data_IF_651496686461
#
_entry.id   IF_651496686461
#
_cell.length_a   1.000
_cell.length_b   1.000
_cell.length_c   1.000
_cell.angle_alpha   90.00
_cell.angle_beta   90.00
_cell.angle_gamma   90.00
#
_symmetry.space_group_name_H-M   'P 1'
#
loop_
_entity.id
_entity.type
_entity.pdbx_description
1 polymer ?
#
# COMPACT_ATOMS: atom_id res chain seq x y z
N UNK A 1 -19.32 -15.44 -51.20
CA UNK A 1 -18.03 -14.42 -50.84
C UNK A 1 -17.32 -15.73 -50.77
N UNK A 2 -16.18 -15.64 -51.60
CA UNK A 2 -14.97 -16.03 -51.74
C UNK A 2 -13.55 -16.04 -50.53
N UNK A 3 -13.72 -16.46 -49.54
CA UNK A 3 -12.64 -16.03 -48.57
C UNK A 3 -11.25 -15.83 -48.99
N UNK A 4 -10.61 -14.84 -48.85
CA UNK A 4 -9.26 -14.62 -49.07
C UNK A 4 -8.25 -15.61 -48.33
N UNK A 5 -6.98 -15.48 -49.02
CA UNK A 5 -5.82 -16.43 -48.65
C UNK A 5 -4.94 -15.34 -48.01
N UNK A 6 -4.90 -15.93 -46.32
CA UNK A 6 -3.96 -15.32 -45.51
C UNK A 6 -2.92 -16.18 -44.88
N UNK A 7 -1.77 -15.70 -45.49
CA UNK A 7 -0.29 -16.17 -45.24
C UNK A 7 -0.03 -16.03 -43.19
N UNK A 8 0.11 -17.21 -43.01
CA UNK A 8 0.56 -17.38 -41.30
C UNK A 8 2.14 -17.97 -41.11
N UNK A 9 3.33 -17.11 -40.62
CA UNK A 9 4.24 -18.04 -41.07
C UNK A 9 4.95 -17.84 -42.27
N UNK A 10 6.09 -18.74 -42.42
CA UNK A 10 6.58 -19.10 -43.45
C UNK A 10 6.02 -20.35 -44.40
N UNK A 11 5.38 -21.11 -43.84
CA UNK A 11 5.15 -22.29 -44.39
C UNK A 11 3.43 -22.31 -44.38
N UNK A 12 2.47 -21.61 -44.11
CA UNK A 12 1.02 -21.69 -44.23
C UNK A 12 0.25 -21.05 -44.82
N UNK A 13 -0.64 -21.12 -45.62
CA UNK A 13 -1.83 -20.44 -45.70
C UNK A 13 -3.16 -20.48 -45.37
N UNK A 14 -3.98 -20.16 -44.55
CA UNK A 14 -5.47 -20.22 -44.46
C UNK A 14 -6.36 -19.44 -45.06
N UNK A 15 -7.36 -19.92 -45.39
CA UNK A 15 -8.39 -19.07 -46.13
C UNK A 15 -9.29 -18.30 -44.95
N UNK A 16 -9.01 -17.20 -44.41
CA UNK A 16 -10.08 -15.84 -44.09
C UNK A 16 -11.17 -15.77 -44.86
N UNK A 17 -12.53 -15.50 -43.44
CA UNK A 17 -13.70 -15.07 -43.86
C UNK A 17 -14.08 -13.82 -43.50
N UNK A 18 -13.14 -13.40 -42.70
CA UNK A 18 -12.90 -11.59 -41.94
C UNK A 18 -13.07 -10.84 -43.16
N UNK A 19 -14.57 -9.74 -42.27
CA UNK A 19 -15.07 -8.99 -43.41
C UNK A 19 -14.31 -7.22 -42.23
N UNK A 20 -13.99 -7.06 -41.79
CA UNK A 20 -13.35 -6.46 -40.79
C UNK A 20 -11.73 -6.32 -40.82
N UNK A 21 -11.29 -5.05 -41.20
CA UNK A 21 -9.79 -4.91 -41.21
C UNK A 21 -9.26 -5.40 -39.71
N UNK A 22 -8.09 -5.71 -39.62
CA UNK A 22 -7.22 -5.57 -38.20
C UNK A 22 -6.87 -4.07 -38.56
N UNK A 23 -6.93 -3.31 -37.19
CA UNK A 23 -5.86 -1.93 -37.22
C UNK A 23 -5.11 -1.93 -36.67
N UNK A 24 -4.82 -3.11 -35.59
CA UNK A 24 -3.71 -3.16 -34.70
C UNK A 24 -3.26 -4.66 -34.60
N UNK A 25 -1.71 -4.76 -34.40
CA UNK A 25 -1.33 -6.28 -34.66
C UNK A 25 -1.38 -6.58 -32.82
N UNK A 26 -1.65 -7.80 -32.80
CA UNK A 26 -1.77 -8.80 -31.56
C UNK A 26 -0.41 -7.94 -30.45
N UNK A 27 -0.07 -7.09 -29.33
CA UNK A 27 1.23 -6.76 -28.80
C UNK A 27 1.28 -8.11 -27.80
N UNK A 28 2.40 -8.19 -27.64
CA UNK A 28 3.34 -9.52 -27.09
C UNK A 28 2.31 -9.84 -25.77
N UNK A 29 1.97 -11.16 -25.74
CA UNK A 29 1.18 -11.89 -24.94
C UNK A 29 1.58 -12.38 -23.38
N UNK A 30 2.95 -11.79 -23.06
CA UNK A 30 4.08 -11.85 -21.88
C UNK A 30 4.31 -11.02 -21.63
N UNK A 31 4.11 -9.99 -22.03
CA UNK A 31 4.52 -7.94 -21.92
C UNK A 31 4.20 -8.27 -20.11
N UNK A 32 3.04 -8.06 -19.47
CA UNK A 32 2.54 -7.82 -18.29
C UNK A 32 3.65 -8.37 -17.90
N UNK A 33 4.24 -9.50 -17.86
CA UNK A 33 5.33 -10.35 -16.59
C UNK A 33 6.86 -9.30 -16.50
N UNK A 34 7.06 -9.28 -18.02
CA UNK A 34 8.17 -8.56 -18.94
C UNK A 34 8.49 -7.51 -18.09
N UNK A 35 7.54 -6.59 -18.59
CA UNK A 35 7.53 -5.45 -18.24
C UNK A 35 7.51 -5.31 -16.64
N UNK A 36 7.05 -5.59 -16.13
CA UNK A 36 6.50 -5.70 -14.59
C UNK A 36 7.88 -5.97 -13.65
N UNK A 37 8.75 -6.68 -14.62
CA UNK A 37 9.62 -7.28 -13.53
C UNK A 37 10.98 -6.32 -14.03
N UNK A 38 10.85 -5.88 -15.44
CA UNK A 38 11.99 -4.83 -15.59
C UNK A 38 11.52 -3.81 -15.07
N UNK A 39 10.71 -3.26 -15.00
CA UNK A 39 10.40 -1.73 -14.11
C UNK A 39 10.59 -1.75 -12.65
N UNK A 40 10.55 -2.66 -12.01
CA UNK A 40 10.99 -3.18 -10.61
C UNK A 40 12.12 -3.73 -10.22
N UNK A 41 13.08 -3.65 -11.30
CA UNK A 41 14.70 -4.17 -11.32
C UNK A 41 14.62 -2.37 -11.18
N UNK A 42 14.45 -1.68 -12.44
CA UNK A 42 15.08 -0.06 -12.77
C UNK A 42 14.37 0.85 -11.75
N UNK A 43 13.48 0.68 -11.38
CA UNK A 43 12.90 1.39 -11.01
C UNK A 43 12.54 1.11 -8.99
N UNK A 44 11.51 0.42 -9.37
CA UNK A 44 10.89 -0.23 -8.50
C UNK A 44 11.61 -0.31 -6.80
N UNK A 45 12.89 -1.22 -6.99
CA UNK A 45 14.01 -1.35 -5.99
C UNK A 45 14.74 -0.33 -5.44
N UNK A 46 14.77 0.54 -6.46
CA UNK A 46 15.49 2.39 -5.87
C UNK A 46 14.48 2.54 -5.09
N UNK A 47 13.23 3.07 -5.37
CA UNK A 47 12.12 3.46 -4.40
C UNK A 47 11.75 3.46 -3.08
N UNK A 48 11.93 1.53 -3.14
CA UNK A 48 11.72 0.72 -1.85
C UNK A 48 13.30 1.36 -0.92
N UNK A 49 14.30 1.16 -1.16
CA UNK A 49 15.61 1.90 -0.66
C UNK A 49 15.44 3.01 -0.13
N UNK A 50 14.93 3.84 -1.09
CA UNK A 50 14.62 5.46 -0.72
C UNK A 50 13.37 5.23 0.22
N UNK A 51 12.78 4.57 0.48
CA UNK A 51 11.25 4.66 1.62
C UNK A 51 12.07 3.94 2.94
N UNK A 52 12.93 3.69 2.92
CA UNK A 52 13.81 2.83 4.03
C UNK A 52 14.51 3.99 4.20
N UNK A 53 15.26 4.67 3.72
CA UNK A 53 16.12 5.86 3.60
C UNK A 53 15.88 6.85 4.30
N UNK A 54 16.56 8.06 5.16
CA UNK A 54 17.51 6.85 6.16
C UNK A 54 17.27 6.71 7.23
N UNK A 55 18.24 5.31 7.31
CA UNK A 55 17.81 4.72 9.14
C UNK A 55 18.72 5.42 10.02
N UNK A 56 18.15 5.65 10.89
CA UNK A 56 18.67 6.39 12.23
C UNK A 56 18.41 5.41 13.48
N UNK A 57 19.45 5.31 14.30
CA UNK A 57 19.81 5.10 15.61
C UNK A 57 19.03 5.74 16.60
N UNK A 58 18.36 5.50 17.56
CA UNK A 58 17.32 5.82 18.64
C UNK A 58 18.29 6.99 19.07
N UNK A 59 19.63 7.21 19.09
CA UNK A 59 20.35 8.39 19.65
C UNK A 59 19.69 9.51 18.45
N UNK A 60 19.87 9.11 17.44
CA UNK A 60 20.25 10.14 15.93
C UNK A 60 21.86 9.97 16.30
N UNK A 61 22.29 9.48 16.41
CA UNK A 61 24.12 9.79 16.27
C UNK A 61 24.68 9.06 14.78
N UNK A 62 24.17 8.05 14.50
CA UNK A 62 24.24 6.55 13.43
C UNK A 62 23.09 7.34 12.52
N UNK A 63 23.57 7.04 11.23
CA UNK A 63 22.43 7.47 10.20
C UNK A 63 22.82 6.42 8.85
N UNK A 64 22.43 5.86 8.55
CA UNK A 64 22.61 4.60 7.48
C UNK A 64 22.01 5.06 6.19
N UNK A 65 22.31 5.64 5.30
CA UNK A 65 21.80 5.86 4.07
C UNK A 65 22.26 4.96 2.50
N UNK A 66 21.02 4.89 2.07
CA UNK A 66 21.00 4.13 0.88
C UNK A 66 22.01 5.11 -0.44
N UNK A 67 22.65 4.22 -1.03
CA UNK A 67 23.50 4.87 -2.47
C UNK A 67 22.89 4.28 -3.59
N UNK A 68 23.38 3.28 -3.93
CA UNK A 68 22.49 2.08 -4.95
C UNK A 68 22.65 0.94 -4.92
N UNK A 69 22.12 0.07 -5.68
CA UNK A 69 22.66 -1.26 -5.69
C UNK A 69 23.01 -1.60 -6.88
N UNK A 70 23.17 -3.20 -7.24
CA UNK A 70 24.17 -3.52 -8.03
C UNK A 70 23.67 -5.20 -8.21
N UNK A 71 23.22 -5.74 -9.35
CA UNK A 71 23.30 -7.24 -9.32
C UNK A 71 24.34 -7.77 -10.10
N UNK A 72 24.58 -8.89 -9.26
CA UNK A 72 26.28 -9.30 -10.65
C UNK A 72 25.79 -10.53 -11.68
N UNK A 73 26.29 -11.31 -12.12
CA UNK A 73 25.76 -12.30 -12.60
C UNK A 73 24.79 -13.25 -12.62
N UNK A 74 24.33 -13.99 -13.02
CA UNK A 74 23.69 -15.59 -12.55
C UNK A 74 24.88 -16.65 -12.23
N UNK A 75 24.63 -17.35 -11.33
CA UNK A 75 25.77 -18.18 -11.26
C UNK A 75 25.98 -19.63 -12.14
N UNK A 76 24.23 -19.83 -12.75
CA UNK A 76 24.62 -21.24 -13.70
C UNK A 76 23.42 -20.94 -15.03
N UNK A 77 23.61 -20.93 -15.94
CA UNK A 77 22.12 -20.91 -16.72
C UNK A 77 20.77 -21.56 -16.69
N UNK A 78 19.75 -21.01 -17.30
CA UNK A 78 18.47 -21.51 -16.77
C UNK A 78 18.68 -23.37 -16.93
N UNK A 79 19.04 -24.19 -17.71
CA UNK A 79 18.97 -25.20 -17.99
C UNK A 79 19.70 -26.24 -16.40
N UNK A 80 21.16 -25.48 -16.50
CA UNK A 80 21.31 -25.76 -15.62
C UNK A 80 21.19 -25.95 -13.93
N UNK A 81 20.52 -24.78 -13.87
CA UNK A 81 19.33 -24.53 -12.50
C UNK A 81 18.47 -25.50 -12.65
N UNK A 82 17.79 -25.66 -13.63
CA UNK A 82 16.52 -26.72 -13.61
C UNK A 82 17.41 -28.13 -13.69
N UNK A 83 18.44 -28.74 -14.05
CA UNK A 83 19.58 -30.13 -14.04
C UNK A 83 19.97 -29.95 -12.43
N UNK A 84 20.24 -29.39 -11.82
CA UNK A 84 21.02 -29.12 -10.40
C UNK A 84 19.93 -28.76 -9.22
N UNK A 85 18.53 -28.89 -9.52
CA UNK A 85 17.65 -28.58 -8.59
C UNK A 85 18.21 -26.72 -7.32
N UNK A 86 18.61 -25.97 -8.32
CA UNK A 86 18.58 -24.92 -7.67
C UNK A 86 17.77 -23.79 -8.27
N UNK A 87 17.91 -22.55 -7.60
CA UNK A 87 17.28 -21.34 -8.21
C UNK A 87 18.31 -20.63 -9.16
N UNK A 88 17.85 -20.09 -10.32
CA UNK A 88 17.92 -19.12 -10.95
C UNK A 88 17.79 -17.88 -10.56
N UNK A 89 19.30 -17.29 -9.96
CA UNK A 89 19.52 -16.09 -8.92
C UNK A 89 20.97 -15.70 -9.56
N UNK A 90 21.09 -14.12 -8.96
CA UNK A 90 22.14 -13.10 -9.36
C UNK A 90 22.06 -12.81 -7.84
N UNK A 91 23.69 -12.25 -7.60
CA UNK A 91 23.71 -11.91 -5.64
C UNK A 91 23.71 -10.20 -6.16
N UNK A 92 22.70 -9.85 -5.33
CA UNK A 92 22.66 -8.45 -5.01
C UNK A 92 23.52 -8.06 -4.37
N UNK A 93 24.09 -6.72 -4.33
CA UNK A 93 24.67 -5.95 -3.53
C UNK A 93 24.61 -4.50 -3.12
N UNK A 94 24.13 -4.00 -2.36
CA UNK A 94 23.50 -2.81 -2.08
C UNK A 94 24.54 -2.01 -1.40
N UNK A 95 25.21 -0.34 -2.07
CA UNK A 95 26.19 0.36 -1.66
C UNK A 95 25.47 1.20 -0.73
N UNK A 96 25.63 1.11 0.26
CA UNK A 96 25.43 1.85 1.61
C UNK A 96 26.42 2.80 2.15
N UNK A 97 26.07 4.11 2.90
CA UNK A 97 26.90 4.90 3.62
C UNK A 97 26.76 5.00 5.10
N UNK A 98 27.41 4.55 6.20
CA UNK A 98 27.13 5.22 7.46
C UNK A 98 27.96 6.37 7.68
N UNK A 99 27.06 7.23 7.77
CA UNK A 99 27.26 8.69 9.13
C UNK A 99 27.32 8.99 9.91
N UNK A 100 28.07 8.72 10.71
CA UNK A 100 28.20 8.93 12.19
C UNK A 100 28.55 10.68 12.90
N UNK A 101 27.58 10.92 13.47
CA UNK A 101 27.43 12.16 13.60
C UNK A 101 28.42 12.99 14.72
N UNK A 102 28.97 12.44 15.42
CA UNK A 102 29.95 12.28 16.56
C UNK A 102 30.97 12.56 16.42
N UNK A 103 31.64 11.80 14.88
CA UNK A 103 32.82 11.45 14.47
C UNK A 103 33.08 12.60 13.42
N UNK A 104 32.25 12.67 12.65
CA UNK A 104 31.59 12.95 11.41
C UNK A 104 32.53 12.47 10.34
N UNK A 105 32.56 11.33 10.89
CA UNK A 105 33.28 9.73 9.78
C UNK A 105 32.16 9.20 9.06
N UNK A 106 32.43 9.42 7.90
CA UNK A 106 31.66 8.56 6.60
C UNK A 106 31.78 7.33 5.91
N UNK A 107 31.99 6.15 6.05
CA UNK A 107 32.14 5.27 5.64
C UNK A 107 30.61 4.63 4.58
N UNK A 108 31.44 4.29 2.81
CA UNK A 108 31.11 3.46 1.99
C UNK A 108 31.11 2.15 2.06
N UNK A 109 30.01 1.48 1.95
CA UNK A 109 30.71 0.12 1.66
C UNK A 109 29.28 -0.94 0.79
N UNK A 110 29.73 -2.00 0.18
CA UNK A 110 28.81 -2.47 -0.58
C UNK A 110 28.72 -3.72 0.13
N UNK A 111 27.27 -3.91 0.35
CA UNK A 111 26.90 -4.95 0.98
C UNK A 111 26.19 -6.00 0.57
N UNK A 112 26.78 -7.27 0.49
CA UNK A 112 25.84 -8.30 0.29
C UNK A 112 24.35 -8.59 1.10
N UNK A 113 23.11 -8.05 -0.25
CA UNK A 113 21.82 -8.29 0.20
C UNK A 113 21.31 -10.01 0.35
N UNK A 114 21.86 -10.70 -0.56
CA UNK A 114 21.61 -11.83 -0.89
C UNK A 114 21.52 -12.37 -2.19
N UNK A 115 21.29 -13.79 -2.79
CA UNK A 115 21.27 -13.94 -4.13
C UNK A 115 19.24 -13.85 -4.58
N UNK A 116 19.57 -12.51 -5.49
CA UNK A 116 18.00 -11.96 -6.06
C UNK A 116 17.40 -13.26 -7.53
N UNK A 117 16.26 -13.64 -6.81
CA UNK A 117 16.07 -14.43 -8.27
C UNK A 117 15.55 -13.71 -9.69
N UNK A 118 16.19 -14.46 -10.46
CA UNK A 118 15.76 -13.67 -12.24
C UNK A 118 14.59 -13.63 -12.52
N UNK A 119 13.93 -13.12 -13.95
CA UNK A 119 13.52 -13.37 -14.65
C UNK A 119 13.77 -14.29 -16.04
N UNK A 120 13.46 -15.50 -16.29
CA UNK A 120 13.70 -15.72 -17.77
C UNK A 120 13.26 -15.05 -19.27
N UNK A 121 13.42 -15.08 -20.18
CA UNK A 121 13.38 -14.74 -21.15
C UNK A 121 11.56 -15.23 -21.52
N UNK A 122 11.42 -16.02 -21.23
CA UNK A 122 9.89 -16.53 -21.11
C UNK A 122 8.67 -16.05 -19.92
N UNK A 123 9.25 -15.25 -19.12
CA UNK A 123 8.64 -14.54 -17.97
C UNK A 123 8.39 -15.14 -16.96
N UNK A 124 9.18 -16.15 -16.63
CA UNK A 124 9.02 -17.43 -15.28
C UNK A 124 10.19 -17.54 -14.73
N UNK A 125 10.08 -17.75 -13.89
CA UNK A 125 11.39 -18.13 -12.68
C UNK A 125 11.81 -19.32 -12.59
N UNK A 126 12.78 -19.77 -12.23
CA UNK A 126 13.49 -21.56 -11.69
C UNK A 126 13.60 -20.92 -9.89
N UNK A 127 13.11 -21.83 -9.37
CA UNK A 127 12.84 -21.75 -7.76
C UNK A 127 13.50 -23.26 -7.38
N UNK A 128 14.54 -23.77 -6.97
CA UNK A 128 14.59 -25.20 -6.99
C UNK A 128 14.36 -25.98 -8.05
N UNK A 129 14.96 -25.93 -9.12
CA UNK A 129 14.95 -26.90 -10.34
C UNK A 129 13.54 -26.06 -11.45
N UNK A 130 12.48 -26.07 -10.38
CA UNK A 130 11.10 -25.89 -10.52
C UNK A 130 10.77 -24.48 -11.47
N UNK A 131 10.35 -24.42 -12.33
CA UNK A 131 9.64 -23.29 -13.14
C UNK A 131 7.92 -22.96 -12.38
N UNK A 132 8.29 -21.50 -12.12
CA UNK A 132 7.27 -20.80 -11.62
C UNK A 132 6.55 -19.45 -12.43
N UNK A 133 5.59 -19.42 -12.41
CA UNK A 133 4.98 -18.29 -12.63
C UNK A 133 4.37 -17.17 -11.49
N UNK A 134 4.46 -16.03 -11.66
CA UNK A 134 4.19 -15.18 -10.39
C UNK A 134 2.59 -14.49 -11.23
N UNK A 135 1.69 -14.89 -10.69
CA UNK A 135 0.28 -14.44 -11.27
C UNK A 135 -0.21 -13.22 -10.51
N UNK A 136 -0.75 -12.32 -11.86
CA UNK A 136 -0.97 -10.43 -11.01
C UNK A 136 -2.33 -11.01 -10.45
N UNK A 137 -2.24 -10.22 -9.09
CA UNK A 137 -3.63 -10.62 -8.15
C UNK A 137 -4.30 -9.12 -8.66
N UNK A 138 -5.73 -9.57 -8.86
CA UNK A 138 -6.44 -8.56 -8.49
C UNK A 138 -7.25 -7.76 -6.79
N UNK A 139 -6.39 -6.81 -6.36
CA UNK A 139 -6.87 -6.11 -5.73
C UNK A 139 -7.47 -4.93 -5.48
N UNK A 140 -8.38 -4.34 -4.52
CA UNK A 140 -9.17 -2.90 -4.60
C UNK A 140 -7.94 -1.68 -4.68
N UNK A 141 -7.81 -0.71 -5.25
CA UNK A 141 -7.17 -0.05 -5.30
C UNK A 141 -7.17 0.79 -3.71
N UNK A 142 -5.73 1.39 -3.43
CA UNK A 142 -6.28 2.49 -2.29
C UNK A 142 -6.94 3.87 -2.42
N UNK A 143 -7.88 4.19 -1.90
CA UNK A 143 -9.15 4.96 -2.07
C UNK A 143 -9.99 5.35 -0.82
N UNK A 144 -10.83 6.62 -0.90
CA UNK A 144 -12.40 6.51 -0.11
C UNK A 144 -13.35 5.73 -1.39
N UNK A 145 -14.04 5.05 -0.72
CA UNK A 145 -15.06 4.39 -1.06
C UNK A 145 -16.42 4.52 -0.28
N UNK A 146 -17.46 4.57 -1.14
CA UNK A 146 -18.78 4.85 -0.97
C UNK A 146 -19.63 3.97 -0.41
N UNK A 147 -20.49 3.55 0.13
CA UNK A 147 -21.29 2.42 -0.05
C UNK A 147 -23.05 2.97 0.51
N UNK A 148 -24.05 2.29 0.36
CA UNK A 148 -25.28 2.10 1.24
C UNK A 148 -25.39 0.93 1.77
N UNK A 149 -26.33 1.11 3.12
CA UNK A 149 -26.64 -0.31 3.67
C UNK A 149 -27.86 0.53 4.22
N UNK A 150 -28.60 -0.64 3.51
CA UNK A 150 -30.36 -1.07 4.18
C UNK A 150 -30.55 -1.48 5.49
N UNK A 151 -30.72 -1.07 6.45
CA UNK A 151 -30.90 -1.74 7.61
C UNK A 151 -31.94 -2.62 7.84
N UNK A 152 -32.46 -3.42 8.84
CA UNK A 152 -33.51 -4.54 8.72
C UNK A 152 -34.75 -3.96 9.18
N UNK A 153 -34.66 -2.48 9.36
CA UNK A 153 -36.00 -1.48 9.09
C UNK A 153 -36.22 -0.72 7.71
N UNK A 154 -35.56 -1.14 7.26
CA UNK A 154 -35.88 -0.51 5.74
C UNK A 154 -35.15 0.96 5.36
N UNK A 155 -34.77 1.04 6.75
CA UNK A 155 -33.91 2.55 6.38
C UNK A 155 -32.37 2.46 5.64
N UNK A 156 -32.34 3.46 5.10
CA UNK A 156 -31.03 3.58 4.52
C UNK A 156 -30.06 4.36 4.86
N UNK A 157 -28.95 3.51 5.51
CA UNK A 157 -27.89 4.31 5.51
C UNK A 157 -26.53 3.92 4.63
N UNK A 158 -25.47 5.02 5.09
CA UNK A 158 -24.40 5.27 4.15
C UNK A 158 -23.24 4.89 5.16
N UNK A 159 -21.94 4.66 4.29
CA UNK A 159 -20.62 4.65 5.00
C UNK A 159 -19.84 4.63 3.88
N UNK A 160 -18.68 5.11 4.46
CA UNK A 160 -17.55 5.11 3.88
C UNK A 160 -16.30 4.81 4.37
N UNK A 161 -15.40 3.98 3.55
CA UNK A 161 -14.09 2.83 3.88
C UNK A 161 -12.99 3.88 3.29
N UNK A 162 -12.29 4.52 3.84
CA UNK A 162 -10.44 4.62 3.65
C UNK A 162 -9.66 3.84 3.66
N UNK A 163 -9.87 3.06 2.82
CA UNK A 163 -8.11 2.15 2.64
C UNK A 163 -6.86 2.49 1.98
N UNK A 164 -6.28 2.40 2.80
CA UNK A 164 -4.45 2.66 2.70
C UNK A 164 -4.08 1.84 1.86
N UNK A 165 -3.01 2.30 1.15
CA UNK A 165 -2.12 1.33 0.54
C UNK A 165 -1.23 0.21 1.47
N UNK A 166 -0.41 1.02 3.00
CA UNK A 166 0.33 0.43 3.90
C UNK A 166 -0.57 1.13 5.22
N UNK A 167 -0.99 0.63 6.14
CA UNK A 167 -1.89 1.01 7.64
C UNK A 167 -3.28 1.03 7.78
N UNK A 168 -3.77 1.73 9.00
CA UNK A 168 -4.98 1.54 9.36
C UNK A 168 -6.00 2.30 8.60
N UNK A 169 -7.12 1.07 8.81
CA UNK A 169 -8.31 1.39 7.94
C UNK A 169 -9.49 2.47 8.41
N UNK A 170 -10.12 3.42 7.72
CA UNK A 170 -11.06 4.11 8.79
C UNK A 170 -12.44 3.71 8.06
N UNK A 171 -13.26 3.21 8.58
CA UNK A 171 -14.53 3.40 8.10
C UNK A 171 -15.59 4.05 9.21
N UNK A 172 -16.20 4.80 8.05
CA UNK A 172 -17.83 5.38 8.57
C UNK A 172 -18.76 4.97 8.59
N UNK A 173 -19.49 4.82 9.14
CA UNK A 173 -21.09 4.29 9.05
C UNK A 173 -21.97 5.37 9.83
N UNK A 174 -23.40 5.30 9.04
CA UNK A 174 -24.48 5.78 9.75
C UNK A 174 -24.92 5.00 10.70
N UNK A 175 -25.76 5.14 11.42
CA UNK A 175 -26.77 4.18 12.40
C UNK A 175 -28.14 4.11 12.10
N UNK A 176 -29.12 3.24 12.75
CA UNK A 176 -30.63 3.77 12.23
C UNK A 176 -31.39 5.01 13.16
N UNK A 177 -30.37 5.46 14.15
CA UNK A 177 -30.75 7.09 14.97
C UNK A 177 -30.12 7.83 14.27
N UNK A 178 -29.56 7.57 13.23
CA UNK A 178 -28.92 9.41 12.21
C UNK A 178 -27.78 9.48 13.28
N UNK A 179 -27.04 8.38 13.64
CA UNK A 179 -25.68 8.55 14.41
C UNK A 179 -24.24 8.29 13.80
N UNK A 180 -23.28 8.92 13.71
CA UNK A 180 -22.50 8.76 12.59
C UNK A 180 -21.37 8.64 13.49
N UNK A 181 -20.70 6.97 13.43
CA UNK A 181 -19.95 6.55 13.63
C UNK A 181 -18.50 6.22 13.03
N UNK A 182 -16.83 5.84 13.72
CA UNK A 182 -16.51 5.74 12.67
C UNK A 182 -14.85 4.22 13.63
N UNK A 183 -14.63 3.75 12.79
CA UNK A 183 -13.70 2.61 13.51
C UNK A 183 -12.41 2.79 12.79
N UNK A 184 -11.75 2.64 13.55
CA UNK A 184 -10.32 2.78 13.34
C UNK A 184 -9.96 0.88 13.31
N UNK A 185 -9.56 0.91 12.23
CA UNK A 185 -8.95 -0.35 12.41
C UNK A 185 -9.53 -1.58 12.69
N UNK A 186 -10.81 -1.98 12.37
CA UNK A 186 -11.46 -2.50 13.05
C UNK A 186 -11.67 -3.07 14.24
N UNK A 187 -11.25 -1.32 15.30
CA UNK A 187 -11.61 -1.62 16.51
C UNK A 187 -13.11 -1.42 16.35
N UNK A 188 -14.12 -1.49 17.79
CA UNK A 188 -15.46 -0.99 17.96
C UNK A 188 -15.17 0.91 17.83
N UNK A 189 -16.69 0.74 17.22
CA UNK A 189 -17.05 1.99 16.72
C UNK A 189 -17.21 2.80 18.03
N UNK A 190 -17.30 4.29 17.41
CA UNK A 190 -17.14 5.20 17.91
C UNK A 190 -17.63 6.62 17.50
N UNK A 191 -18.27 7.59 18.13
CA UNK A 191 -18.93 8.51 17.48
C UNK A 191 -17.93 9.55 16.49
N UNK A 192 -18.22 9.83 15.33
CA UNK A 192 -16.94 10.41 14.86
C UNK A 192 -16.34 11.79 15.21
N UNK A 193 -17.82 12.22 15.94
CA UNK A 193 -16.92 13.43 16.56
C UNK A 193 -15.47 13.43 17.91
N UNK A 194 -15.59 12.39 18.38
CA UNK A 194 -14.27 11.62 19.06
C UNK A 194 -13.30 12.31 18.32
N UNK A 195 -13.18 11.28 16.92
CA UNK A 195 -11.93 11.83 16.30
C UNK A 195 -11.55 13.02 15.83
N UNK A 196 -12.90 13.14 15.60
CA UNK A 196 -12.22 15.40 15.46
C UNK A 196 -12.13 15.91 16.37
N UNK A 197 -12.26 15.78 18.17
CA UNK A 197 -12.12 15.91 18.89
C UNK A 197 -10.07 15.64 19.39
N UNK A 198 -10.12 14.63 18.89
CA UNK A 198 -8.72 13.92 19.10
C UNK A 198 -7.79 14.60 17.92
N UNK A 199 -8.16 14.90 16.51
CA UNK A 199 -7.28 15.93 15.96
C UNK A 199 -7.57 17.37 16.00
N UNK A 200 -8.00 18.01 17.29
CA UNK A 200 -7.96 19.24 18.25
C UNK A 200 -8.78 20.33 17.80
N UNK A 201 -10.26 19.65 17.51
CA UNK A 201 -11.63 20.25 17.77
C UNK A 201 -11.79 20.04 19.10
N UNK A 202 -11.61 20.55 20.18
CA UNK A 202 -12.24 20.65 21.45
C UNK A 202 -13.47 20.90 21.95
N UNK A 203 -13.78 21.31 21.21
CA UNK A 203 -15.04 22.41 21.41
C UNK A 203 -16.73 21.62 20.24
N UNK A 204 -17.65 21.05 20.52
CA UNK A 204 -18.78 21.41 19.61
C UNK A 204 -19.13 22.34 18.82
N UNK A 205 -18.93 23.78 19.63
CA UNK A 205 -19.23 24.83 18.43
C UNK A 205 -18.27 24.93 17.33
N UNK A 206 -16.95 24.81 17.73
CA UNK A 206 -15.56 24.55 16.60
C UNK A 206 -16.12 23.67 15.59
N UNK A 207 -16.52 21.80 15.96
CA UNK A 207 -16.95 21.10 15.14
C UNK A 207 -18.28 21.28 14.30
N UNK A 208 -19.33 22.32 14.70
CA UNK A 208 -19.93 22.63 14.27
C UNK A 208 -20.08 23.67 12.83
N UNK A 209 -19.46 24.27 13.86
CA UNK A 209 -18.14 25.61 12.67
C UNK A 209 -17.43 25.08 11.40
N UNK A 210 -17.03 23.60 11.30
CA UNK A 210 -16.22 23.49 10.42
C UNK A 210 -17.57 22.32 9.36
N UNK A 211 -18.47 21.78 10.23
CA UNK A 211 -19.17 20.57 9.16
C UNK A 211 -20.10 21.37 8.46
N UNK A 212 -20.80 22.46 9.74
CA UNK A 212 -21.64 22.78 9.47
C UNK A 212 -22.97 22.40 10.38
N UNK A 213 -24.12 23.02 10.54
CA UNK A 213 -25.32 22.96 11.48
C UNK A 213 -25.99 21.46 10.92
N UNK A 214 -26.31 20.29 11.45
CA UNK A 214 -27.15 19.14 10.58
C UNK A 214 -27.48 18.11 11.82
N UNK A 215 -28.55 17.56 11.34
CA UNK A 215 -29.33 16.48 13.10
C UNK A 215 -28.61 15.52 12.96
N UNK A 216 -27.50 14.83 11.54
CA UNK A 216 -26.67 14.03 12.11
C UNK A 216 -25.48 14.28 12.67
N UNK A 217 -25.00 15.25 13.06
CA UNK A 217 -24.34 16.20 13.79
C UNK A 217 -24.57 16.26 15.27
N UNK A 218 -25.34 16.92 15.18
CA UNK A 218 -26.11 17.16 16.81
C UNK A 218 -26.79 15.41 17.30
N UNK A 219 -27.13 14.92 16.83
CA UNK A 219 -27.66 13.63 16.92
C UNK A 219 -26.28 12.31 17.46
N UNK A 220 -24.67 13.03 17.06
CA UNK A 220 -23.63 12.29 17.10
C UNK A 220 -22.78 13.07 18.64
N UNK A 221 -23.09 14.29 18.38
CA UNK A 221 -22.66 15.39 19.61
C UNK A 221 -23.21 15.03 20.42
N UNK A 222 -24.77 14.83 20.66
CA UNK A 222 -25.31 13.94 21.81
C UNK A 222 -24.90 12.59 22.60
N UNK A 223 -24.66 12.14 21.53
CA UNK A 223 -23.60 10.93 21.92
C UNK A 223 -22.62 10.70 22.12
N UNK A 224 -22.00 11.84 21.89
CA UNK A 224 -20.07 11.70 21.97
C UNK A 224 -19.91 12.10 23.95
N UNK A 225 -19.68 11.49 24.67
CA UNK A 225 -18.93 11.42 26.28
C UNK A 225 -17.93 12.52 26.22
N UNK A 226 -17.13 12.49 25.17
CA UNK A 226 -15.54 13.08 25.25
C UNK A 226 -16.13 14.72 25.15
N UNK A 227 -15.74 15.52 26.29
CA UNK A 227 -15.63 16.74 26.19
C UNK A 227 -14.81 17.75 26.04
N UNK A 228 -13.52 17.21 25.38
CA UNK A 228 -12.51 17.79 25.61
C UNK A 228 -11.66 17.05 24.46
N UNK A 229 -10.17 17.05 23.79
CA UNK A 229 -9.87 16.70 23.25
C UNK A 229 -8.74 15.66 23.76
N UNK A 230 -8.66 16.31 25.20
CA UNK A 230 -7.79 15.19 25.97
C UNK A 230 -8.44 13.96 26.46
N UNK A 231 -9.72 14.15 26.80
CA UNK A 231 -10.95 12.75 26.84
C UNK A 231 -10.78 12.01 25.28
N UNK A 232 -11.33 12.62 24.53
CA UNK A 232 -11.38 11.89 22.74
C UNK A 232 -9.78 11.04 22.81
N UNK A 233 -9.09 11.51 23.09
CA UNK A 233 -7.29 11.16 22.60
C UNK A 233 -7.16 9.27 23.59
N UNK A 234 -7.55 9.73 25.08
CA UNK A 234 -7.93 8.74 26.00
C UNK A 234 -8.77 8.10 25.36
N UNK A 235 -9.95 8.01 24.73
CA UNK A 235 -11.30 6.97 24.12
C UNK A 235 -10.78 6.16 23.20
N UNK A 236 -10.01 6.69 22.36
CA UNK A 236 -9.11 6.28 20.83
C UNK A 236 -8.19 5.48 21.70
N UNK A 237 -7.68 5.67 21.98
CA UNK A 237 -6.38 4.98 23.13
C UNK A 237 -7.05 3.82 23.70
N UNK A 238 -7.76 4.04 24.67
CA UNK A 238 -8.28 2.37 24.85
C UNK A 238 -8.90 1.72 24.01
N UNK A 239 -9.77 2.17 22.80
CA UNK A 239 -10.25 1.34 22.37
C UNK A 239 -9.18 0.62 21.24
N UNK A 240 -7.69 1.36 21.23
CA UNK A 240 -6.86 0.77 20.03
C UNK A 240 -6.05 -0.04 20.99
N UNK A 241 -5.72 0.20 22.44
CA UNK A 241 -5.01 -0.95 23.46
C UNK A 241 -5.68 -0.81 24.44
N UNK A 242 -6.62 -2.18 24.61
CA UNK A 242 -7.41 -2.45 25.46
C UNK A 242 -6.31 -3.00 26.78
N UNK A 243 -6.65 -2.27 28.03
CA UNK A 243 -5.56 -3.07 29.22
C UNK A 243 -4.98 -2.27 29.56
N UNK A 244 -3.71 -1.17 28.49
CA UNK A 244 -2.94 -0.40 28.62
C UNK A 244 -3.14 1.13 29.77
N UNK A 245 -2.65 1.34 30.51
CA UNK A 245 -3.47 2.51 31.17
C UNK A 245 -2.79 3.70 30.66
N UNK A 246 -4.01 4.82 29.91
CA UNK A 246 -3.61 5.73 29.00
C UNK A 246 -3.43 7.25 29.54
N UNK A 247 -2.40 7.32 28.41
CA UNK A 247 -1.77 8.89 29.16
C UNK A 247 -2.10 9.88 27.86
N UNK A 248 -2.37 11.21 27.72
CA UNK A 248 -2.73 11.94 26.40
C UNK A 248 -1.50 11.75 25.69
N UNK A 249 -0.45 12.02 26.50
CA UNK A 249 0.76 12.02 25.58
C UNK A 249 1.13 11.02 24.69
N UNK A 250 0.95 9.77 25.33
CA UNK A 250 1.09 8.33 24.68
C UNK A 250 -0.10 8.03 23.62
N UNK A 251 -1.39 8.67 23.77
CA UNK A 251 -2.56 8.55 22.79
C UNK A 251 -2.26 9.89 21.41
N UNK A 252 -1.59 10.83 21.55
CA UNK A 252 -1.32 11.42 21.33
C UNK A 252 -0.50 11.00 20.27
N UNK A 253 0.73 10.33 20.27
CA UNK A 253 1.40 10.15 20.26
C UNK A 253 1.25 8.69 18.87
N UNK A 254 0.41 7.68 19.69
CA UNK A 254 -0.46 6.74 18.99
C UNK A 254 -1.09 7.06 17.95
N UNK A 255 -1.88 7.79 18.07
CA UNK A 255 -2.51 9.08 16.47
C UNK A 255 -1.99 9.07 15.41
N UNK A 256 -0.41 10.21 16.14
CA UNK A 256 -0.07 10.28 15.36
C UNK A 256 0.74 9.43 14.23
N UNK A 257 1.62 8.63 14.77
CA UNK A 257 2.09 7.37 14.43
C UNK A 257 1.29 6.23 13.68
N UNK A 258 0.20 6.28 14.11
CA UNK A 258 -0.89 5.58 12.75
C UNK A 258 -1.65 5.76 11.33
N UNK A 259 -1.69 7.40 11.89
CA UNK A 259 -2.19 8.13 10.50
C UNK A 259 -1.37 8.91 9.57
N UNK A 260 -0.14 9.68 10.49
CA UNK A 260 0.62 10.68 9.88
C UNK A 260 2.11 10.68 9.82
N UNK A 261 2.32 9.28 10.38
CA UNK A 261 3.82 9.12 10.23
C UNK A 261 3.78 8.03 8.68
N UNK A 262 4.45 8.52 7.93
CA UNK A 262 4.78 8.06 6.40
C UNK A 262 5.54 7.18 6.43
N UNK A 263 5.68 6.68 7.03
CA UNK A 263 6.84 4.90 7.41
C UNK A 263 5.72 4.25 7.97
N UNK A 264 4.43 4.21 8.64
CA UNK A 264 3.68 3.36 8.70
C UNK A 264 1.83 3.68 8.05
N UNK A 265 1.95 4.70 7.65
CA UNK A 265 0.69 5.19 6.64
C UNK A 265 0.91 6.16 5.46
N UNK A 266 0.41 5.00 4.83
CA UNK A 266 0.88 5.20 2.81
C UNK A 266 -0.30 5.18 2.12
N UNK A 267 -0.64 6.27 1.27
CA UNK A 267 -1.74 5.92 0.15
C UNK A 267 -1.32 5.54 -0.95
N UNK A 268 0.18 5.16 -1.26
CA UNK A 268 0.56 5.36 -2.43
C UNK A 268 0.07 6.72 -3.60
N UNK A 269 1.15 6.56 -4.94
CA UNK A 269 0.59 7.57 -5.60
C UNK A 269 -0.77 7.76 -6.55
N UNK A 270 -1.24 6.20 -6.64
CA UNK A 270 -2.42 5.48 -7.14
C UNK A 270 -3.77 5.89 -6.00
N UNK A 271 -3.40 6.01 -4.84
CA UNK A 271 -4.76 5.97 -3.51
C UNK A 271 -4.44 7.81 -3.48
N UNK A 272 -3.75 8.40 -3.62
CA UNK A 272 -3.30 10.04 -3.54
C UNK A 272 -3.97 10.31 -5.12
N UNK A 273 -3.62 10.23 -6.14
CA UNK A 273 -4.94 10.48 -6.94
C UNK A 273 -5.98 10.19 -7.42
N UNK A 274 -6.35 9.10 -6.74
CA UNK A 274 -7.63 8.64 -6.45
C UNK A 274 -8.77 9.40 -5.67
N UNK A 275 -8.09 10.30 -4.63
CA UNK A 275 -8.80 10.69 -3.51
C UNK A 275 -8.99 12.36 -3.91
#
# INVERSE_FOLDING_TARGET
MTGQLVQYGQHRQRRSFARINEVLELPNLIEIQTASYEWFLEEGLREMFRDISPIEDFTGNLSLEFIDYSLGDPKYDVDECKERDVTYAAPLRVKVRLYNKETDEVKEQDVFMGDFPLMTETGTFIINGAERVIVSQLVRSPSVYFHDKTDKNGKKGFGATVIPNRGAWLEYETDAKDVVYVRIDRTRKLPVTVLLRALGFGSDQEIIDIIGDNEYLRNTLEKDNSESTEKALLEIYDRLRPGEPPTVESAKSLLYSRFFDAKRYDLANVGRYKM
#
